data_IF_013559868360
#
_entry.id   IF_013559868360
#
_cell.length_a   1.000
_cell.length_b   1.000
_cell.length_c   1.000
_cell.angle_alpha   90.00
_cell.angle_beta   90.00
_cell.angle_gamma   90.00
#
_symmetry.space_group_name_H-M   'P 1'
#
loop_
_entity.id
_entity.type
_entity.pdbx_description
1 polymer ?
#
# COMPACT_ATOMS: atom_id res chain seq x y z
N UNK A 1 -55.22 -74.30 33.85
CA UNK A 1 -54.04 -73.45 34.13
C UNK A 1 -53.35 -72.17 33.74
N UNK A 2 -53.44 -71.37 34.96
CA UNK A 2 -52.31 -69.78 34.73
C UNK A 2 -51.93 -69.52 33.33
N UNK A 3 -52.17 -68.28 33.27
CA UNK A 3 -51.20 -67.02 32.63
C UNK A 3 -50.93 -66.98 31.59
N UNK A 4 -50.49 -65.98 30.90
CA UNK A 4 -50.00 -64.03 30.69
C UNK A 4 -50.63 -63.82 29.43
N UNK A 5 -51.48 -63.01 29.01
CA UNK A 5 -51.55 -61.59 29.24
C UNK A 5 -50.81 -61.19 27.88
N UNK A 6 -51.13 -59.75 27.54
CA UNK A 6 -50.52 -58.56 26.34
C UNK A 6 -48.90 -58.70 25.92
N UNK A 7 -48.51 -58.08 25.16
CA UNK A 7 -49.33 -56.33 24.71
C UNK A 7 -49.67 -56.35 23.05
N UNK A 8 -49.93 -54.91 22.89
CA UNK A 8 -49.67 -54.25 21.17
C UNK A 8 -48.07 -54.11 21.33
N UNK A 9 -47.75 -53.72 19.99
CA UNK A 9 -47.68 -52.11 19.91
C UNK A 9 -47.32 -51.70 18.08
N UNK A 10 -47.90 -51.07 17.41
CA UNK A 10 -47.53 -50.48 16.04
C UNK A 10 -46.16 -50.35 16.17
N UNK A 11 -45.17 -50.28 15.08
CA UNK A 11 -43.93 -49.68 14.66
C UNK A 11 -44.37 -48.98 13.50
N UNK A 12 -44.71 -48.00 13.94
CA UNK A 12 -44.94 -46.40 13.69
C UNK A 12 -43.63 -45.71 13.61
N UNK A 13 -42.36 -45.99 12.24
CA UNK A 13 -41.25 -45.45 11.59
C UNK A 13 -41.27 -43.81 11.48
N UNK A 14 -41.09 -42.93 12.54
CA UNK A 14 -41.30 -41.61 12.21
C UNK A 14 -39.44 -41.49 12.01
N UNK A 15 -39.55 -41.08 10.43
CA UNK A 15 -38.34 -40.34 10.38
C UNK A 15 -38.06 -39.15 10.54
N UNK A 16 -37.42 -38.65 11.44
CA UNK A 16 -37.14 -37.84 11.84
C UNK A 16 -35.92 -37.10 10.28
N UNK A 17 -37.36 -36.54 9.64
CA UNK A 17 -35.87 -35.72 8.57
C UNK A 17 -35.46 -34.55 9.32
N UNK A 18 -33.75 -34.33 9.56
CA UNK A 18 -33.34 -34.01 9.79
C UNK A 18 -32.92 -32.85 8.66
N UNK A 19 -34.10 -31.79 8.68
CA UNK A 19 -33.47 -30.69 7.73
C UNK A 19 -32.40 -30.17 8.14
N UNK A 20 -31.16 -30.27 7.80
CA UNK A 20 -29.74 -30.11 8.26
C UNK A 20 -30.28 -28.13 7.06
N UNK A 21 -30.53 -27.30 7.63
CA UNK A 21 -30.82 -26.44 7.13
C UNK A 21 -28.91 -25.73 7.11
N UNK A 22 -28.24 -26.60 5.95
CA UNK A 22 -27.18 -25.93 5.10
C UNK A 22 -27.40 -24.57 4.90
N UNK A 23 -27.24 -23.70 6.37
CA UNK A 23 -26.68 -22.18 6.11
C UNK A 23 -25.25 -22.35 5.52
N UNK A 24 -24.82 -21.88 4.41
CA UNK A 24 -23.94 -21.33 3.29
C UNK A 24 -22.88 -20.98 4.87
N UNK A 25 -21.81 -21.63 5.08
CA UNK A 25 -21.10 -20.45 5.80
C UNK A 25 -20.64 -19.62 5.24
N UNK A 26 -20.20 -18.40 6.03
CA UNK A 26 -19.50 -17.22 5.51
C UNK A 26 -18.08 -17.64 5.10
N UNK A 27 -17.78 -17.30 3.78
CA UNK A 27 -16.50 -17.51 3.36
C UNK A 27 -15.78 -16.49 2.40
N UNK A 28 -14.28 -16.31 2.78
CA UNK A 28 -13.74 -15.27 1.59
C UNK A 28 -13.93 -15.65 0.29
N UNK A 29 -14.23 -15.13 -0.38
CA UNK A 29 -14.66 -14.97 -2.04
C UNK A 29 -13.09 -14.48 -2.53
N UNK A 30 -12.42 -13.46 -2.13
CA UNK A 30 -10.78 -13.23 -2.26
C UNK A 30 -10.10 -12.75 -1.68
N UNK A 31 -8.69 -12.71 -1.89
CA UNK A 31 -7.83 -11.40 -1.05
C UNK A 31 -6.66 -11.31 -1.91
N UNK A 32 -6.71 -9.63 -1.69
CA UNK A 32 -5.61 -9.38 -2.85
C UNK A 32 -4.69 -8.73 -2.22
N UNK A 33 -3.45 -8.56 -2.36
CA UNK A 33 -2.09 -7.70 -2.16
C UNK A 33 -1.37 -7.06 -2.93
N UNK A 34 -1.28 -5.80 -2.64
CA UNK A 34 -0.68 -4.75 -3.74
C UNK A 34 0.26 -3.80 -2.87
N UNK A 35 1.44 -3.26 -3.75
CA UNK A 35 2.04 -2.39 -3.42
C UNK A 35 1.24 -1.15 -3.47
N UNK A 36 1.01 0.19 -2.06
CA UNK A 36 0.52 0.93 -2.05
C UNK A 36 0.69 1.99 -2.99
N UNK A 37 1.84 2.23 -3.66
CA UNK A 37 2.32 3.35 -3.89
C UNK A 37 1.94 3.25 -5.90
N UNK A 38 2.18 1.98 -6.21
CA UNK A 38 1.70 1.44 -7.36
C UNK A 38 0.71 0.97 -7.83
N UNK A 39 -0.19 0.92 -6.68
CA UNK A 39 -1.27 -0.12 -6.79
C UNK A 39 -1.46 -1.57 -7.42
N UNK A 40 -0.39 -2.38 -7.88
CA UNK A 40 -0.44 -3.25 -8.28
C UNK A 40 0.45 -4.37 -7.53
N UNK A 41 0.63 -5.73 -7.99
CA UNK A 41 1.27 -6.17 -7.82
C UNK A 41 2.84 -6.84 -8.02
N UNK A 42 3.51 -5.53 -8.01
CA UNK A 42 4.93 -5.34 -8.33
C UNK A 42 5.17 -3.97 -7.18
N UNK A 43 6.54 -4.12 -6.68
CA UNK A 43 7.23 -3.41 -5.97
C UNK A 43 8.63 -3.00 -6.29
N UNK A 44 8.90 -2.00 -6.10
CA UNK A 44 10.27 -1.15 -6.27
C UNK A 44 10.85 -0.80 -5.02
N UNK A 45 10.27 -0.91 -4.10
CA UNK A 45 11.06 -0.68 -2.60
C UNK A 45 10.47 -1.69 -1.35
N UNK A 46 10.94 -2.44 -1.03
CA UNK A 46 10.46 -3.56 -0.18
C UNK A 46 9.85 -2.70 1.01
N UNK A 47 10.52 -1.23 1.38
CA UNK A 47 9.54 -0.60 2.69
C UNK A 47 8.52 0.07 2.91
N UNK A 48 7.87 -0.22 1.28
CA UNK A 48 6.55 0.64 1.02
C UNK A 48 5.27 -0.24 1.88
N UNK A 49 4.50 0.66 2.24
CA UNK A 49 2.88 0.10 2.53
C UNK A 49 3.00 -1.16 1.30
N UNK A 50 1.71 -1.97 1.92
CA UNK A 50 0.72 -2.94 1.12
C UNK A 50 -0.33 -2.66 1.28
N UNK A 51 -0.80 -2.54 0.59
CA UNK A 51 -2.93 -2.88 0.48
C UNK A 51 -3.31 -4.22 0.76
N UNK A 52 -3.84 -4.58 1.50
CA UNK A 52 -4.17 -6.12 1.80
C UNK A 52 -6.16 -6.27 1.42
N UNK A 53 -6.50 -6.47 0.59
CA UNK A 53 -8.14 -5.95 0.26
C UNK A 53 -8.39 -7.80 0.49
N UNK A 54 -9.68 -7.89 1.15
CA UNK A 54 -10.10 -9.12 1.08
C UNK A 54 -11.88 -9.09 0.72
N UNK A 55 -11.90 -10.09 0.39
CA UNK A 55 -13.71 -10.08 -0.17
C UNK A 55 -14.20 -11.37 0.67
N UNK A 56 -15.46 -10.98 1.00
CA UNK A 56 -16.40 -12.11 1.71
C UNK A 56 -18.15 -12.28 1.55
N UNK A 57 -18.24 -13.50 1.09
CA UNK A 57 -19.32 -13.90 1.10
C UNK A 57 -20.09 -13.77 2.35
N UNK A 58 -21.42 -13.27 2.72
CA UNK A 58 -21.96 -13.18 4.15
C UNK A 58 -22.95 -13.95 3.45
N UNK A 59 -23.33 -15.23 4.38
CA UNK A 59 -24.44 -15.40 4.34
C UNK A 59 -25.61 -14.62 5.57
N UNK A 60 -26.81 -15.33 5.47
CA UNK A 60 -27.84 -14.79 5.97
C UNK A 60 -27.86 -15.65 7.15
N UNK A 61 -28.25 -14.67 8.02
CA UNK A 61 -27.92 -15.02 9.60
C UNK A 61 -26.94 -15.75 10.25
N UNK A 62 -25.56 -15.29 9.25
CA UNK A 62 -24.36 -15.53 10.08
C UNK A 62 -24.06 -14.57 11.49
N UNK A 63 -23.85 -15.91 12.59
CA UNK A 63 -23.50 -15.22 14.09
C UNK A 63 -22.37 -15.65 14.34
N UNK A 64 -21.80 -16.53 13.43
CA UNK A 64 -19.92 -16.97 13.78
C UNK A 64 -19.02 -15.96 13.55
N UNK A 65 -18.29 -15.48 13.95
CA UNK A 65 -16.67 -14.85 13.76
C UNK A 65 -16.19 -15.85 12.15
N UNK A 66 -15.59 -14.88 11.68
CA UNK A 66 -14.92 -15.87 10.27
C UNK A 66 -13.43 -15.24 10.58
N UNK A 67 -12.67 -15.99 10.01
CA UNK A 67 -10.95 -15.87 10.87
C UNK A 67 -9.72 -15.79 9.22
N UNK A 68 -9.28 -15.11 9.25
CA UNK A 68 -7.84 -14.47 8.06
C UNK A 68 -6.69 -14.67 9.05
N UNK A 69 -5.48 -15.39 8.24
CA UNK A 69 -4.28 -15.28 8.90
C UNK A 69 -3.66 -14.72 8.03
N UNK A 70 -2.70 -13.61 8.22
CA UNK A 70 -1.98 -12.73 7.58
C UNK A 70 -0.33 -13.83 7.76
N UNK A 71 0.25 -13.19 6.49
CA UNK A 71 1.49 -13.81 6.62
C UNK A 71 2.47 -12.91 7.56
N UNK A 72 3.36 -13.34 9.09
CA UNK A 72 3.64 -12.81 9.95
C UNK A 72 5.30 -11.73 9.66
N UNK A 73 5.36 -12.03 8.07
CA UNK A 73 6.34 -10.95 7.93
C UNK A 73 5.85 -9.53 7.58
N UNK A 74 4.20 -9.42 7.98
CA UNK A 74 3.78 -8.28 7.63
C UNK A 74 3.45 -7.45 9.21
N UNK A 75 3.98 -6.10 9.39
CA UNK A 75 3.59 -5.58 10.61
C UNK A 75 3.00 -4.11 10.39
N UNK A 76 3.03 -3.15 11.22
CA UNK A 76 2.19 -2.16 11.29
C UNK A 76 0.77 -2.03 10.68
N UNK A 77 0.36 -3.38 11.68
CA UNK A 77 -1.44 -3.96 11.57
C UNK A 77 -2.14 -2.80 12.44
N UNK A 78 -3.00 -2.86 11.56
CA UNK A 78 -4.28 -1.59 12.62
C UNK A 78 -4.50 -2.23 14.07
N UNK A 79 -4.08 -1.83 14.74
CA UNK A 79 -4.42 -2.68 16.42
C UNK A 79 -6.01 -1.91 16.93
N UNK A 80 -6.41 -0.79 16.25
CA UNK A 80 -7.86 -0.80 16.65
C UNK A 80 -8.73 -1.51 15.71
N UNK A 81 -9.82 -1.86 16.49
CA UNK A 81 -11.19 -2.34 15.18
C UNK A 81 -11.31 -1.48 14.51
N UNK A 82 -12.20 -2.03 13.26
CA UNK A 82 -12.68 -0.98 12.45
C UNK A 82 -14.25 -1.38 11.80
N UNK A 83 -14.19 -0.73 11.12
CA UNK A 83 -16.53 -1.41 10.54
C UNK A 83 -15.86 -2.48 8.90
N UNK A 84 -16.66 -3.37 9.09
CA UNK A 84 -16.71 -4.02 7.97
C UNK A 84 -18.15 -3.30 7.05
N UNK A 85 -17.90 -3.14 5.83
CA UNK A 85 -18.50 -2.65 5.13
C UNK A 85 -19.37 -2.52 4.06
N UNK A 86 -20.44 -2.67 3.73
CA UNK A 86 -21.22 -2.83 2.63
C UNK A 86 -22.58 -2.02 2.27
N UNK A 87 -22.15 -1.27 1.02
CA UNK A 87 -23.12 -0.35 0.26
C UNK A 87 -23.22 0.62 1.89
N UNK A 88 -21.95 1.20 2.25
CA UNK A 88 -21.89 2.34 3.25
C UNK A 88 -22.60 2.06 4.66
N UNK A 89 -23.26 0.62 4.72
CA UNK A 89 -23.34 0.43 5.87
C UNK A 89 -22.48 -0.65 7.46
N UNK A 90 -22.79 -0.74 7.98
CA UNK A 90 -21.79 -1.36 8.95
C UNK A 90 -22.05 -2.77 8.83
N UNK A 91 -21.92 -3.63 8.95
CA UNK A 91 -22.26 -4.78 8.79
C UNK A 91 -21.36 -6.29 9.65
N UNK A 92 -20.42 -5.68 10.16
CA UNK A 92 -19.59 -6.22 10.83
C UNK A 92 -18.28 -5.52 11.95
N UNK A 93 -17.95 -5.91 12.66
CA UNK A 93 -16.42 -5.57 13.18
C UNK A 93 -15.41 -6.44 12.80
N UNK A 94 -14.24 -5.52 12.20
CA UNK A 94 -13.32 -6.35 11.84
C UNK A 94 -12.02 -6.18 13.40
N UNK A 95 -11.33 -6.35 13.60
CA UNK A 95 -10.12 -6.71 14.60
C UNK A 95 -9.01 -7.70 14.40
N UNK A 96 -7.76 -7.32 14.52
CA UNK A 96 -6.48 -7.40 13.78
C UNK A 96 -5.56 -7.87 15.13
N UNK A 97 -5.15 -9.48 15.36
CA UNK A 97 -4.67 -9.61 16.83
C UNK A 97 -3.10 -9.35 16.43
N UNK A 98 -2.45 -9.43 17.70
CA UNK A 98 -0.68 -9.34 17.36
C UNK A 98 -0.30 -10.96 17.04
N UNK A 99 -1.06 -11.85 16.95
CA UNK A 99 -0.79 -13.24 16.12
C UNK A 99 -1.17 -13.24 14.71
N UNK A 100 -1.49 -11.89 14.11
CA UNK A 100 -1.36 -11.89 12.28
C UNK A 100 -2.72 -12.16 12.32
N UNK A 101 -3.96 -12.54 13.02
CA UNK A 101 -5.43 -12.92 12.71
C UNK A 101 -6.13 -12.01 12.27
N UNK A 102 -6.79 -11.91 11.47
CA UNK A 102 -7.76 -11.11 11.16
C UNK A 102 -9.02 -11.62 12.15
N UNK A 103 -9.73 -11.06 12.47
CA UNK A 103 -11.26 -11.85 13.18
C UNK A 103 -11.97 -10.92 12.87
N UNK A 104 -13.38 -11.54 12.53
CA UNK A 104 -14.45 -10.37 11.76
C UNK A 104 -15.83 -11.30 12.65
N UNK A 105 -16.23 -10.70 13.25
CA UNK A 105 -17.52 -10.42 13.99
C UNK A 105 -18.94 -9.41 13.42
N UNK A 106 -19.63 -10.39 13.93
CA UNK A 106 -21.07 -10.05 13.22
C UNK A 106 -22.01 -9.35 14.37
N UNK A 107 -21.67 -8.29 14.90
CA UNK A 107 -22.85 -8.74 15.81
C UNK A 107 -24.65 -8.19 15.79
N UNK A 108 -24.92 -8.04 14.71
CA UNK A 108 -25.95 -7.98 14.00
C UNK A 108 -26.09 -8.70 12.73
N UNK A 109 -26.49 -10.26 13.15
CA UNK A 109 -26.71 -11.12 11.84
C UNK A 109 -27.00 -10.48 10.45
N UNK A 110 -26.55 -10.49 8.96
CA UNK A 110 -27.19 -10.55 8.17
C UNK A 110 -28.33 -10.89 7.92
N UNK A 111 -29.05 -10.07 7.17
CA UNK A 111 -30.88 -10.43 6.89
C UNK A 111 -31.06 -10.89 5.32
N UNK A 112 -29.91 -10.68 4.93
CA UNK A 112 -29.69 -11.48 3.75
C UNK A 112 -28.51 -11.52 3.22
N UNK A 113 -28.17 -12.62 1.90
CA UNK A 113 -26.88 -12.70 1.05
C UNK A 113 -26.14 -11.62 0.40
N UNK A 114 -25.08 -11.24 1.47
CA UNK A 114 -24.31 -9.64 0.90
C UNK A 114 -23.29 -10.36 1.01
N UNK A 115 -22.35 -9.54 0.00
CA UNK A 115 -20.76 -9.24 0.31
C UNK A 115 -20.01 -8.17 0.77
N UNK A 116 -19.36 -8.58 1.53
CA UNK A 116 -18.89 -7.66 2.52
C UNK A 116 -17.35 -7.46 2.12
N UNK A 117 -16.78 -5.89 2.32
CA UNK A 117 -15.07 -5.70 1.31
C UNK A 117 -14.48 -5.22 2.79
N UNK A 118 -13.31 -5.76 3.17
CA UNK A 118 -12.40 -4.86 4.04
C UNK A 118 -10.97 -4.51 3.60
N UNK A 119 -9.70 -3.42 3.73
CA UNK A 119 -8.78 -2.84 3.17
C UNK A 119 -8.21 -2.26 4.41
N UNK A 120 -7.28 -3.06 4.31
CA UNK A 120 -6.42 -2.40 5.53
C UNK A 120 -4.99 -2.03 4.87
N UNK A 121 -4.18 -1.43 5.55
CA UNK A 121 -1.98 -1.15 4.95
C UNK A 121 -1.41 -2.08 5.92
N UNK A 122 -0.46 -2.93 5.92
CA UNK A 122 0.65 -3.37 6.20
C UNK A 122 2.01 -2.90 5.73
N UNK A 123 3.04 -3.39 6.32
CA UNK A 123 4.18 -2.99 5.83
C UNK A 123 5.38 -4.69 5.82
N UNK A 124 5.85 -4.79 5.50
CA UNK A 124 7.56 -5.87 6.00
C UNK A 124 7.84 -5.16 7.00
N UNK A 125 8.19 -6.34 8.02
CA UNK A 125 8.96 -6.62 8.85
C UNK A 125 10.42 -6.18 8.31
N UNK A 126 11.78 -5.26 9.47
CA UNK A 126 12.84 -5.00 8.91
C UNK A 126 13.63 -6.25 8.23
N UNK A 127 13.71 -7.75 8.88
CA UNK A 127 14.14 -8.58 8.66
C UNK A 127 13.80 -8.83 7.49
N UNK A 128 12.48 -9.00 6.64
CA UNK A 128 11.92 -9.55 5.87
C UNK A 128 12.51 -8.69 4.70
N UNK A 129 12.11 -7.57 4.76
CA UNK A 129 13.12 -6.42 3.89
C UNK A 129 14.45 -6.78 3.68
N UNK A 130 15.63 -6.57 4.70
CA UNK A 130 16.71 -6.67 4.30
C UNK A 130 16.64 -8.33 3.64
N UNK A 131 15.98 -9.44 3.61
CA UNK A 131 16.13 -10.58 3.32
C UNK A 131 15.59 -10.17 1.68
N UNK A 132 15.49 -9.10 1.19
CA UNK A 132 14.93 -8.82 -0.13
C UNK A 132 16.26 -8.33 -0.84
N UNK A 133 17.11 -9.42 -0.85
CA UNK A 133 18.48 -8.73 -1.70
C UNK A 133 18.90 -8.23 -2.77
N UNK A 134 17.52 -9.17 -3.76
CA UNK A 134 17.50 -9.35 -5.21
C UNK A 134 16.18 -8.96 -5.53
N UNK A 135 16.04 -8.61 -6.90
CA UNK A 135 14.77 -8.89 -7.60
C UNK A 135 13.89 -10.15 -7.51
N UNK A 136 12.88 -10.91 -7.00
CA UNK A 136 12.36 -11.63 -6.73
C UNK A 136 10.74 -11.79 -6.62
N UNK A 137 10.27 -12.77 -7.12
CA UNK A 137 8.75 -13.02 -6.53
C UNK A 137 8.47 -13.52 -5.83
N UNK A 138 8.09 -13.38 -4.47
CA UNK A 138 7.83 -13.68 -3.34
C UNK A 138 6.04 -14.20 -3.15
N UNK A 139 5.92 -15.13 -2.75
CA UNK A 139 4.33 -15.64 -3.06
C UNK A 139 3.62 -15.49 -0.97
N UNK A 140 2.51 -14.87 -0.75
CA UNK A 140 2.51 -14.37 0.44
C UNK A 140 0.87 -15.21 0.71
N UNK A 141 1.08 -16.07 1.47
CA UNK A 141 -0.18 -17.20 1.58
C UNK A 141 -0.83 -16.61 2.66
N UNK A 142 -2.04 -16.32 2.63
CA UNK A 142 -3.43 -16.30 3.31
C UNK A 142 -4.22 -17.65 3.31
N UNK A 143 -4.48 -18.07 4.80
CA UNK A 143 -5.47 -19.03 5.40
C UNK A 143 -6.72 -18.47 6.36
N UNK A 144 -7.74 -19.04 5.45
CA UNK A 144 -9.08 -18.70 5.89
C UNK A 144 -9.51 -19.93 7.43
N UNK A 145 -10.36 -19.77 7.96
CA UNK A 145 -10.95 -20.65 8.98
C UNK A 145 -11.41 -21.90 8.39
N UNK A 146 -12.10 -21.37 7.26
CA UNK A 146 -12.82 -22.05 6.36
C UNK A 146 -12.13 -23.16 5.25
N UNK A 147 -11.13 -23.02 5.30
CA UNK A 147 -10.02 -23.80 4.48
C UNK A 147 -9.46 -23.63 3.32
N UNK A 148 -9.96 -22.14 2.72
CA UNK A 148 -9.32 -21.68 1.90
C UNK A 148 -8.24 -20.91 1.89
N UNK A 149 -7.04 -21.34 1.02
CA UNK A 149 -5.93 -20.64 0.80
C UNK A 149 -5.73 -19.48 -0.50
N UNK A 150 -5.52 -18.09 -0.21
CA UNK A 150 -5.21 -17.49 -1.19
C UNK A 150 -3.45 -16.93 -1.44
N UNK A 151 -2.56 -17.24 -2.29
CA UNK A 151 -1.03 -17.57 -2.98
C UNK A 151 -1.10 -16.08 -3.76
N UNK A 152 -0.87 -14.91 -3.16
CA UNK A 152 -0.70 -13.32 -3.56
C UNK A 152 0.71 -13.15 -3.94
N UNK A 153 1.21 -13.53 -5.61
CA UNK A 153 2.26 -13.05 -5.96
C UNK A 153 2.68 -11.01 -5.96
N UNK A 154 3.72 -10.75 -4.76
CA UNK A 154 4.94 -9.73 -4.76
C UNK A 154 5.69 -9.61 -5.85
N UNK A 155 5.81 -9.48 -7.13
CA UNK A 155 7.01 -8.77 -7.74
C UNK A 155 7.73 -8.10 -7.67
N UNK A 156 8.92 -8.25 -6.59
CA UNK A 156 10.07 -7.31 -6.51
C UNK A 156 11.30 -7.00 -7.56
N UNK A 157 10.94 -6.09 -8.08
CA UNK A 157 11.23 -5.08 -9.63
C UNK A 157 12.35 -4.07 -9.22
N UNK A 158 13.41 -3.98 -9.79
CA UNK A 158 14.45 -2.99 -9.62
C UNK A 158 13.66 -1.92 -10.33
N UNK A 159 14.23 -0.52 -9.76
CA UNK A 159 13.61 1.16 -10.45
C UNK A 159 14.35 1.07 -11.71
N UNK A 160 13.46 1.60 -12.99
CA UNK A 160 14.37 1.85 -14.28
C UNK A 160 15.61 2.96 -14.26
N UNK A 161 16.51 2.69 -14.33
CA UNK A 161 17.79 3.34 -14.65
C UNK A 161 17.49 4.65 -15.63
N UNK A 162 16.72 4.17 -16.75
CA UNK A 162 16.41 5.06 -17.92
C UNK A 162 15.27 6.04 -17.65
N UNK A 163 14.65 6.24 -16.70
CA UNK A 163 13.25 6.76 -15.85
C UNK A 163 13.51 8.02 -14.89
N UNK A 164 13.01 9.17 -14.90
CA UNK A 164 12.85 9.90 -13.92
C UNK A 164 12.29 9.27 -12.51
N UNK A 165 12.97 9.00 -11.48
CA UNK A 165 12.13 8.58 -10.01
C UNK A 165 12.08 9.60 -9.42
N UNK A 166 10.93 9.53 -8.65
CA UNK A 166 10.58 10.67 -7.59
C UNK A 166 9.99 9.98 -6.30
N UNK A 167 10.88 9.85 -4.84
CA UNK A 167 10.41 9.77 -3.82
C UNK A 167 10.08 10.65 -2.82
N UNK A 168 9.23 10.68 -1.96
CA UNK A 168 8.82 11.84 -0.76
C UNK A 168 8.20 11.06 0.46
N UNK A 169 8.64 12.39 1.40
CA UNK A 169 7.68 11.78 2.49
C UNK A 169 6.87 13.44 3.40
N UNK A 170 6.41 13.25 5.10
CA UNK A 170 6.57 13.53 5.42
C UNK A 170 6.98 13.54 6.94
N UNK A 171 7.69 14.37 7.56
CA UNK A 171 8.02 14.06 9.44
C UNK A 171 7.00 15.17 9.71
N UNK A 172 6.41 14.40 10.39
CA UNK A 172 5.07 14.67 11.17
C UNK A 172 5.62 15.37 12.52
N UNK A 173 6.69 15.50 12.69
CA UNK A 173 6.91 16.18 14.08
C UNK A 173 7.53 17.58 14.04
N UNK A 174 7.64 18.36 12.66
CA UNK A 174 7.67 19.49 12.16
C UNK A 174 7.16 19.55 10.84
N UNK A 175 6.18 19.20 10.52
CA UNK A 175 5.37 19.10 9.07
C UNK A 175 5.95 19.50 7.78
N UNK A 176 7.50 18.94 8.12
CA UNK A 176 8.34 18.96 6.99
C UNK A 176 8.05 17.89 6.17
N UNK A 177 8.09 18.21 4.69
CA UNK A 177 7.64 17.40 3.21
C UNK A 177 9.16 17.30 2.86
N UNK A 178 9.96 15.81 2.52
CA UNK A 178 11.44 15.65 1.77
C UNK A 178 11.03 14.83 0.80
N UNK A 179 11.67 15.52 -0.04
CA UNK A 179 11.53 14.83 -1.86
C UNK A 179 12.86 14.16 -1.82
N UNK A 180 12.86 13.14 -3.07
CA UNK A 180 14.53 12.88 -3.67
C UNK A 180 13.64 12.67 -5.23
N UNK A 181 14.32 12.95 -6.34
CA UNK A 181 14.29 12.95 -7.29
C UNK A 181 15.62 12.63 -8.52
N UNK A 182 15.43 11.54 -8.73
CA UNK A 182 16.50 10.52 -9.17
C UNK A 182 16.52 11.01 -11.14
N UNK A 183 17.20 11.47 -11.41
CA UNK A 183 17.38 11.34 -13.10
C UNK A 183 18.97 11.12 -13.92
N UNK A 184 18.55 10.68 -14.82
CA UNK A 184 19.32 9.47 -15.41
C UNK A 184 20.33 10.07 -15.90
N UNK A 185 21.48 10.45 -16.11
CA UNK A 185 22.58 10.47 -16.38
C UNK A 185 22.30 11.01 -18.00
N UNK A 186 21.99 10.00 -18.68
CA UNK A 186 21.77 9.78 -20.03
C UNK A 186 20.65 11.02 -20.84
N UNK A 187 19.96 11.19 -19.62
CA UNK A 187 19.08 12.65 -19.92
C UNK A 187 19.39 14.13 -19.35
N UNK A 188 20.56 14.04 -19.01
CA UNK A 188 21.57 15.45 -18.52
C UNK A 188 22.08 15.89 -19.93
N UNK A 189 21.84 15.44 -21.34
CA UNK A 189 22.33 15.66 -22.30
C UNK A 189 21.54 17.11 -22.64
N UNK A 190 21.16 17.50 -22.29
CA UNK A 190 20.08 18.99 -22.18
C UNK A 190 19.60 19.70 -20.58
N UNK A 191 20.20 21.06 -20.85
CA UNK A 191 19.82 21.63 -19.48
C UNK A 191 18.47 20.66 -19.06
N UNK A 192 18.38 20.34 -17.90
CA UNK A 192 17.21 19.54 -16.84
C UNK A 192 16.74 20.26 -16.12
N UNK A 193 15.79 21.60 -16.61
CA UNK A 193 14.95 22.29 -15.93
C UNK A 193 13.71 21.12 -15.08
N UNK A 194 14.18 21.27 -13.77
CA UNK A 194 13.47 20.53 -12.76
C UNK A 194 12.32 21.59 -12.32
N UNK A 195 11.37 20.94 -12.42
CA UNK A 195 10.35 22.16 -11.18
C UNK A 195 9.28 21.08 -10.92
N UNK A 196 9.76 21.06 -9.19
CA UNK A 196 8.75 20.80 -7.62
C UNK A 196 7.69 21.43 -7.74
N UNK A 197 6.26 21.74 -8.47
CA UNK A 197 5.36 22.14 -7.87
C UNK A 197 4.63 21.59 -6.85
N UNK A 198 4.93 21.93 -5.67
CA UNK A 198 3.53 21.36 -4.38
C UNK A 198 2.63 21.68 -4.35
N UNK A 199 1.86 22.29 -5.17
CA UNK A 199 0.34 22.87 -5.61
C UNK A 199 -0.40 21.90 -6.76
N UNK A 200 0.50 20.76 -7.45
CA UNK A 200 -0.39 20.36 -8.51
C UNK A 200 -1.05 19.42 -8.65
N UNK A 201 -2.28 19.83 -8.01
CA UNK A 201 -3.75 19.11 -8.36
C UNK A 201 -4.72 20.03 -6.90
N UNK A 202 -4.63 20.49 -6.19
CA UNK A 202 -4.81 21.20 -5.60
C UNK A 202 -4.39 23.26 -6.07
N UNK A 203 -5.98 24.02 -6.01
CA UNK A 203 -5.73 25.57 -6.31
C UNK A 203 -5.09 26.02 -4.87
N UNK A 204 -4.54 25.65 -4.77
CA UNK A 204 -4.01 26.31 -3.26
C UNK A 204 -2.53 25.57 -3.22
N UNK A 205 -1.39 26.77 -3.28
CA UNK A 205 -0.46 25.68 -3.22
C UNK A 205 0.23 25.11 -1.88
N UNK A 206 0.03 24.09 -1.51
CA UNK A 206 0.06 23.87 0.14
C UNK A 206 1.30 23.84 0.72
N UNK A 207 2.29 23.89 -0.23
CA UNK A 207 3.59 23.88 0.80
C UNK A 207 4.65 24.79 -0.29
N UNK A 208 5.74 25.17 0.27
CA UNK A 208 6.99 26.19 -0.03
C UNK A 208 8.02 25.23 -0.05
N UNK A 209 9.14 25.67 -0.65
CA UNK A 209 10.39 24.59 -0.93
C UNK A 209 11.36 25.63 0.53
N UNK A 210 12.10 25.08 1.23
CA UNK A 210 13.24 25.74 1.94
C UNK A 210 14.21 25.96 1.62
N UNK A 211 14.33 27.28 0.76
CA UNK A 211 15.66 27.78 0.08
C UNK A 211 16.89 26.94 1.10
N UNK A 212 18.07 26.76 0.46
CA UNK A 212 19.04 26.73 0.58
C UNK A 212 19.48 25.04 1.21
N UNK A 213 18.42 24.16 1.10
CA UNK A 213 17.93 23.01 1.57
C UNK A 213 18.46 21.85 0.10
N UNK A 214 18.18 22.22 -1.06
CA UNK A 214 18.21 21.47 -2.17
C UNK A 214 19.96 21.19 -2.26
N UNK A 215 20.18 19.50 -2.36
CA UNK A 215 21.54 19.08 -2.55
C UNK A 215 21.58 18.27 -4.10
N UNK A 216 22.72 18.01 -4.35
CA UNK A 216 22.61 17.31 -5.52
C UNK A 216 23.50 16.31 -4.90
N UNK A 217 24.02 14.75 -5.74
CA UNK A 217 24.33 14.14 -5.42
C UNK A 217 24.38 13.02 -6.98
N UNK A 218 25.77 12.96 -7.26
CA UNK A 218 25.79 12.19 -8.54
C UNK A 218 25.71 10.29 -7.77
N UNK A 219 24.93 9.36 -8.22
CA UNK A 219 24.99 8.18 -7.89
C UNK A 219 26.18 7.15 -8.92
N UNK A 220 27.23 7.03 -8.61
CA UNK A 220 28.27 6.48 -9.74
C UNK A 220 28.00 4.31 -9.29
N UNK A 221 27.84 4.43 -8.40
CA UNK A 221 27.16 2.84 -7.41
C UNK A 221 25.78 2.72 -6.95
N UNK A 222 25.04 1.80 -7.32
CA UNK A 222 23.83 1.30 -7.02
C UNK A 222 23.43 -0.51 -6.42
N UNK A 223 23.06 -0.26 -6.02
CA UNK A 223 22.48 -1.84 -5.19
C UNK A 223 21.49 -2.45 -6.77
N UNK A 224 21.05 -3.73 -6.49
CA UNK A 224 20.28 -4.56 -7.07
C UNK A 224 18.81 -4.48 -7.57
N UNK A 225 18.45 -3.35 -6.40
CA UNK A 225 17.31 -2.54 -6.79
C UNK A 225 17.17 -1.36 -7.68
N UNK A 226 18.12 -0.72 -8.14
CA UNK A 226 19.04 0.46 -8.62
C UNK A 226 19.00 1.51 -7.67
N UNK A 227 18.53 1.32 -6.04
CA UNK A 227 19.30 2.25 -5.43
C UNK A 227 20.27 2.85 -5.05
N UNK A 228 20.95 3.84 -4.60
CA UNK A 228 22.32 3.96 -4.61
C UNK A 228 22.87 3.41 -3.48
N UNK A 229 24.02 2.98 -3.31
CA UNK A 229 25.56 2.65 -2.97
C UNK A 229 26.45 3.97 -2.65
N UNK A 230 26.98 4.23 -3.36
CA UNK A 230 27.60 5.01 -3.47
C UNK A 230 27.45 6.14 -3.97
N UNK A 231 27.35 7.67 -3.54
CA UNK A 231 26.94 8.85 -3.96
C UNK A 231 28.14 10.06 -3.78
N UNK A 232 28.37 10.89 -4.24
CA UNK A 232 29.05 11.93 -4.56
C UNK A 232 28.75 13.43 -4.96
N UNK A 233 28.87 14.40 -3.96
CA UNK A 233 27.98 15.33 -3.94
C UNK A 233 29.12 16.13 -5.17
N UNK A 234 27.76 16.70 -5.89
CA UNK A 234 27.83 17.88 -7.10
C UNK A 234 27.01 19.17 -7.05
N UNK A 235 27.54 19.86 -7.45
CA UNK A 235 26.49 21.04 -7.28
C UNK A 235 26.50 21.22 -9.09
N UNK A 236 24.85 21.92 -9.13
CA UNK A 236 24.77 22.31 -10.26
C UNK A 236 25.76 23.31 -10.79
N UNK A 237 25.79 23.51 -12.44
CA UNK A 237 26.69 24.50 -13.24
C UNK A 237 25.47 25.74 -13.10
N UNK A 238 24.20 25.86 -13.07
CA UNK A 238 23.51 26.89 -12.32
C UNK A 238 22.13 26.35 -11.54
N UNK A 239 22.10 26.87 -10.47
CA UNK A 239 21.20 27.13 -9.94
C UNK A 239 19.93 28.27 -9.47
N UNK A 240 18.85 28.09 -9.40
CA UNK A 240 17.62 29.50 -9.55
C UNK A 240 16.46 28.68 -8.98
N UNK A 241 16.94 27.93 -8.17
CA UNK A 241 15.94 27.44 -6.87
C UNK A 241 15.75 28.48 -6.08
N UNK A 242 13.92 28.53 -6.19
CA UNK A 242 12.89 29.24 -5.52
C UNK A 242 12.14 28.42 -4.45
N UNK A 243 11.47 29.65 -4.03
CA UNK A 243 10.70 28.54 -3.08
C UNK A 243 9.14 28.11 -3.25
N UNK A 244 9.74 28.74 -4.91
CA UNK A 244 8.51 27.38 -5.70
C UNK A 244 8.86 26.69 -6.87
N UNK A 245 10.16 26.47 -7.08
CA UNK A 245 10.90 25.34 -7.88
C UNK A 245 12.77 24.86 -7.64
N UNK A 246 13.01 23.85 -7.38
CA UNK A 246 13.87 24.01 -7.63
C UNK A 246 14.05 23.42 -8.83
N UNK A 247 15.06 24.65 -9.55
CA UNK A 247 15.74 24.66 -11.27
C UNK A 247 17.31 24.98 -11.41
N UNK A 248 17.36 23.77 -11.80
CA UNK A 248 19.06 23.58 -12.01
C UNK A 248 19.31 22.94 -13.31
N UNK A 249 20.71 23.34 -13.61
CA UNK A 249 21.57 22.53 -15.11
C UNK A 249 22.57 21.98 -14.22
N UNK A 250 23.10 20.59 -14.75
CA UNK A 250 23.76 19.91 -14.71
C UNK A 250 25.05 19.84 -16.02
N UNK A 251 26.00 19.43 -15.81
CA UNK A 251 27.17 19.26 -16.98
C UNK A 251 27.09 17.89 -17.36
N UNK A 252 26.86 17.58 -18.92
CA UNK A 252 26.64 16.60 -19.57
C UNK A 252 27.43 15.38 -19.33
N UNK A 253 28.32 15.53 -19.05
CA UNK A 253 29.59 14.64 -18.99
C UNK A 253 30.39 13.92 -17.40
N UNK A 254 28.75 13.75 -16.79
CA UNK A 254 29.03 13.23 -15.65
C UNK A 254 29.24 11.26 -15.96
N UNK A 255 29.99 11.19 -15.00
CA UNK A 255 30.21 9.83 -15.01
C UNK A 255 29.74 8.57 -14.11
N UNK A 256 28.27 8.26 -14.49
CA UNK A 256 27.72 7.78 -13.48
C UNK A 256 26.00 7.63 -13.69
N UNK A 257 25.01 6.15 -13.07
CA UNK A 257 23.85 6.12 -12.89
C UNK A 257 22.70 7.09 -13.62
N UNK A 258 22.61 8.15 -12.20
CA UNK A 258 21.86 9.44 -12.04
C UNK A 258 22.18 10.37 -11.06
N UNK A 259 21.75 11.78 -11.51
CA UNK A 259 21.54 12.85 -10.48
C UNK A 259 20.76 12.84 -9.20
N UNK A 260 21.08 12.45 -8.37
CA UNK A 260 19.66 12.83 -7.41
C UNK A 260 19.70 14.09 -7.07
N UNK A 261 18.54 14.64 -6.29
CA UNK A 261 18.53 16.11 -6.29
C UNK A 261 17.52 15.76 -4.91
N UNK A 262 17.76 16.05 -3.66
CA UNK A 262 17.17 16.45 -2.01
C UNK A 262 17.06 17.77 -2.28
N UNK A 263 15.25 17.75 -1.47
CA UNK A 263 15.11 19.07 -1.38
C UNK A 263 13.59 19.14 0.14
N UNK A 264 13.61 19.99 0.77
CA UNK A 264 12.07 20.39 1.41
C UNK A 264 12.07 21.27 1.49
N UNK A 265 10.45 20.86 1.81
CA UNK A 265 9.19 21.88 1.99
C UNK A 265 8.43 22.25 3.28
N UNK A 266 8.34 23.07 3.39
CA UNK A 266 7.00 23.68 4.61
C UNK A 266 5.67 23.75 4.35
N UNK A 267 4.53 23.39 5.13
CA UNK A 267 3.30 23.84 4.30
C UNK A 267 3.03 25.96 4.25
N UNK A 268 2.53 25.87 3.77
CA UNK A 268 2.30 27.13 3.50
C UNK A 268 0.94 27.63 3.91
N UNK A 269 0.34 26.73 4.44
CA UNK A 269 -1.27 27.28 5.36
C UNK A 269 -1.36 26.20 6.64
N UNK A 270 -1.07 27.06 8.15
CA UNK A 270 -0.55 26.04 9.30
C UNK A 270 -2.33 25.40 9.65
N UNK A 271 -3.30 25.94 9.31
CA UNK A 271 -4.22 26.10 9.90
C UNK A 271 -5.35 24.52 9.28
N UNK A 272 -4.96 23.24 9.81
CA UNK A 272 -6.27 22.07 9.29
C UNK A 272 -6.50 21.51 9.71
N UNK A 273 -7.14 20.87 11.09
CA UNK A 273 -7.47 19.78 11.59
C UNK A 273 -7.39 18.62 10.67
N UNK A 274 -7.37 18.58 9.52
CA UNK A 274 -6.96 17.22 8.55
C UNK A 274 -5.47 16.82 8.57
N UNK A 275 -5.16 15.42 8.46
CA UNK A 275 -4.07 15.24 8.00
C UNK A 275 -3.56 15.34 6.62
N UNK A 276 -2.50 16.01 6.19
CA UNK A 276 -1.93 16.55 4.97
C UNK A 276 -1.38 15.39 3.84
N UNK A 277 -2.19 15.96 3.02
CA UNK A 277 -1.46 15.47 2.18
C UNK A 277 -0.91 16.29 0.77
N UNK A 278 0.66 15.79 1.36
CA UNK A 278 1.70 16.31 0.22
C UNK A 278 1.46 15.45 -1.23
N UNK A 279 1.33 16.37 -2.01
CA UNK A 279 1.43 15.39 -3.45
C UNK A 279 2.22 16.45 -4.12
N UNK A 280 3.36 16.23 -5.22
CA UNK A 280 4.24 16.29 -5.52
C UNK A 280 4.11 15.81 -7.37
N UNK A 281 4.40 17.08 -8.37
CA UNK A 281 4.52 16.63 -9.67
C UNK A 281 6.25 17.03 -10.15
N UNK A 282 6.48 16.49 -10.86
CA UNK A 282 7.49 17.10 -11.85
C UNK A 282 7.21 17.25 -13.11
N UNK A 283 7.79 18.54 -13.58
CA UNK A 283 8.02 18.89 -15.36
C UNK A 283 9.13 18.96 -15.38
N UNK A 284 9.09 17.96 -16.86
CA UNK A 284 10.35 18.47 -17.33
C UNK A 284 10.36 19.12 -19.06
N UNK A 285 11.40 20.02 -19.09
CA UNK A 285 10.93 21.19 -20.34
C UNK A 285 11.78 20.30 -21.09
N UNK A 286 11.02 19.51 -22.28
CA UNK A 286 12.48 19.20 -23.65
C UNK A 286 11.56 19.73 -24.92
N UNK A 287 12.61 20.50 -25.59
CA UNK A 287 12.28 21.15 -27.00
C UNK A 287 11.91 20.69 -27.13
N UNK A 288 10.59 19.92 -27.04
CA UNK A 288 9.56 19.80 -28.30
C UNK A 288 8.55 19.43 -26.96
N UNK A 289 8.27 20.09 -26.00
CA UNK A 289 7.08 20.48 -25.13
C UNK A 289 7.66 19.93 -23.49
N UNK A 290 6.42 20.32 -22.88
CA UNK A 290 6.24 20.06 -21.32
C UNK A 290 5.73 18.64 -21.45
N UNK A 291 6.76 17.39 -20.98
CA UNK A 291 6.29 16.40 -20.32
C UNK A 291 5.65 16.29 -18.88
N UNK A 292 4.54 16.09 -18.74
CA UNK A 292 3.99 16.24 -17.27
C UNK A 292 4.18 14.60 -16.87
N UNK A 293 5.10 14.25 -15.62
CA UNK A 293 5.27 13.63 -15.14
C UNK A 293 3.94 13.56 -14.10
N UNK A 294 3.09 13.29 -13.75
CA UNK A 294 2.12 12.77 -12.60
C UNK A 294 2.01 11.49 -11.86
N UNK A 295 3.44 11.70 -10.96
CA UNK A 295 3.46 10.62 -10.26
C UNK A 295 3.03 10.85 -9.00
N UNK A 296 1.79 10.04 -8.50
CA UNK A 296 0.90 10.10 -7.39
C UNK A 296 1.76 8.95 -6.69
N UNK A 297 1.93 9.59 -5.32
CA UNK A 297 2.31 9.44 -4.07
C UNK A 297 1.00 9.19 -3.20
#
# INVERSE_FOLDING_TARGET
MRFFLQCLFYYCVTAAVTLVNAKDDSFFTNVGLRDSVSGYAYCRDPSHWFQIDAELFLSEGQDRDVFLSIPREFTGLPTEPFELMHKSQVIGKVMISDDHLVQISFPIPPKENITGNLRFMAKLDPDAVESIEAPRIINYNFYSSQGEHFKEPIRFEPRSLGAVHVDGGMFLHNNTAWFVVDIPVEQLNEPVYVSSDPGAGSPVNQHQIIQGTARCELVTSVDSFHRPRITEPIEPLEDYTSESSVLMKFDHNLDGYYVRILYYTRPRILEFDRPIRAQTAFYKRTVKGLTKYAIYS
#
